data_IF_279419058226
#
_entry.id   IF_279419058226
#
_cell.length_a   1.000
_cell.length_b   1.000
_cell.length_c   1.000
_cell.angle_alpha   90.00
_cell.angle_beta   90.00
_cell.angle_gamma   90.00
#
_symmetry.space_group_name_H-M   'P 1'
#
loop_
_entity.id
_entity.type
_entity.pdbx_description
1 polymer ?
#
# COMPACT_ATOMS: atom_id res chain seq x y z
N UNK A 1 -9.57 -14.29 -19.04
CA UNK A 1 -8.95 -15.12 -18.07
C UNK A 1 -7.54 -14.25 -17.70
N UNK A 2 -7.66 -12.77 -17.61
CA UNK A 2 -6.07 -12.54 -17.34
C UNK A 2 -5.52 -12.55 -16.24
N UNK A 3 -4.60 -13.49 -15.89
CA UNK A 3 -3.67 -13.17 -14.74
C UNK A 3 -2.83 -12.23 -14.94
N UNK A 4 -3.10 -11.67 -13.87
CA UNK A 4 -2.31 -10.29 -12.98
C UNK A 4 -1.18 -11.13 -12.26
N UNK A 5 -0.11 -10.02 -12.75
CA UNK A 5 1.40 -10.60 -12.67
C UNK A 5 2.17 -9.99 -11.37
N UNK A 6 1.03 -11.02 -10.58
CA UNK A 6 2.21 -11.53 -9.14
C UNK A 6 2.69 -13.24 -9.18
N UNK A 7 4.05 -13.08 -9.98
CA UNK A 7 4.88 -14.08 -9.83
C UNK A 7 4.70 -14.69 -8.53
N UNK A 8 3.80 -15.76 -7.92
CA UNK A 8 3.64 -16.87 -7.30
C UNK A 8 4.30 -17.74 -7.82
N UNK A 9 5.40 -18.24 -7.25
CA UNK A 9 6.42 -19.43 -7.32
C UNK A 9 5.79 -20.35 -6.10
N UNK A 10 5.91 -21.56 -6.24
CA UNK A 10 4.95 -22.67 -5.68
C UNK A 10 5.85 -22.46 -3.95
N UNK A 11 6.55 -21.74 -3.15
CA UNK A 11 7.02 -22.00 -2.13
C UNK A 11 6.59 -20.52 -1.54
N UNK A 12 5.62 -20.43 -0.61
CA UNK A 12 5.05 -19.70 0.48
C UNK A 12 4.69 -18.22 0.02
N UNK A 13 3.16 -17.84 0.32
CA UNK A 13 2.68 -16.78 0.14
C UNK A 13 3.42 -15.73 0.70
N UNK A 14 4.36 -15.02 0.47
CA UNK A 14 4.44 -13.93 1.32
C UNK A 14 5.34 -13.00 0.16
N UNK A 15 4.92 -12.20 -0.38
CA UNK A 15 5.56 -11.16 -1.52
C UNK A 15 6.76 -10.88 -0.15
N UNK A 16 7.70 -11.52 -1.00
CA UNK A 16 9.11 -11.29 0.37
C UNK A 16 10.07 -9.86 -0.19
N UNK A 17 9.37 -9.35 -1.17
CA UNK A 17 9.82 -7.97 -1.28
C UNK A 17 9.10 -6.83 -1.29
N UNK A 18 7.67 -7.18 -0.51
CA UNK A 18 6.87 -6.07 0.06
C UNK A 18 7.38 -5.23 1.28
N UNK A 19 7.65 -6.12 2.27
CA UNK A 19 7.95 -5.44 3.63
C UNK A 19 9.50 -4.33 3.42
N UNK A 20 10.36 -4.62 2.36
CA UNK A 20 11.82 -3.96 1.55
C UNK A 20 10.92 -2.78 1.37
N UNK A 21 10.05 -2.88 0.43
CA UNK A 21 9.42 -1.42 -0.34
C UNK A 21 8.93 -0.63 0.61
N UNK A 22 7.76 -1.09 1.48
CA UNK A 22 7.65 -0.17 2.86
C UNK A 22 8.47 0.60 3.54
N UNK A 23 8.98 -0.32 3.99
CA UNK A 23 10.37 0.36 4.79
C UNK A 23 11.32 0.89 4.20
N UNK A 24 11.56 0.88 2.90
CA UNK A 24 12.36 1.82 2.21
C UNK A 24 11.31 3.24 1.98
N UNK A 25 9.69 3.27 1.83
CA UNK A 25 9.30 4.26 1.89
C UNK A 25 9.11 5.05 2.74
N UNK A 26 8.87 4.16 4.29
CA UNK A 26 9.06 4.70 5.26
C UNK A 26 10.69 5.64 5.79
N UNK A 27 11.64 5.47 5.30
CA UNK A 27 12.88 5.78 5.35
C UNK A 27 12.96 7.50 4.29
N UNK A 28 12.77 6.67 3.77
CA UNK A 28 12.44 8.28 2.55
C UNK A 28 11.22 9.32 3.21
N UNK A 29 10.16 8.92 3.69
CA UNK A 29 10.03 9.86 4.30
C UNK A 29 10.19 10.32 5.45
N UNK A 30 10.40 10.24 6.22
CA UNK A 30 11.63 10.60 7.44
C UNK A 30 12.89 11.24 6.89
N UNK A 31 13.58 11.01 6.12
CA UNK A 31 14.90 11.35 5.44
C UNK A 31 14.65 12.45 4.68
N UNK A 32 13.51 12.53 3.84
CA UNK A 32 13.28 13.96 2.89
C UNK A 32 12.01 14.59 3.19
N UNK A 33 10.99 14.19 3.53
CA UNK A 33 10.17 15.19 4.56
C UNK A 33 10.15 16.70 4.55
N UNK A 34 9.05 17.22 4.64
CA UNK A 34 7.86 16.71 4.82
C UNK A 34 7.06 16.44 3.42
N UNK A 35 6.19 15.40 3.60
CA UNK A 35 5.67 14.97 1.83
C UNK A 35 4.29 15.00 2.51
N UNK A 36 3.18 16.27 1.75
CA UNK A 36 1.58 15.88 2.04
C UNK A 36 0.81 15.14 1.73
N UNK A 37 1.53 14.30 0.61
CA UNK A 37 0.96 12.60 0.41
C UNK A 37 1.60 12.17 -1.00
N UNK A 38 1.34 10.80 -1.25
CA UNK A 38 1.67 10.05 -1.71
C UNK A 38 0.64 9.63 -3.13
N UNK A 39 1.24 9.28 -4.18
CA UNK A 39 0.73 8.72 -5.09
C UNK A 39 1.03 7.47 -5.78
N UNK A 40 0.28 6.72 -6.03
CA UNK A 40 0.77 5.02 -6.32
C UNK A 40 -0.13 4.71 -7.74
N UNK A 41 0.48 3.73 -8.53
CA UNK A 41 0.11 3.55 -9.90
C UNK A 41 0.10 1.85 -9.96
N UNK A 42 -0.82 1.50 -10.61
CA UNK A 42 -0.80 -0.26 -11.23
C UNK A 42 -0.69 -0.54 -9.65
N UNK A 43 0.27 -1.95 -10.24
CA UNK A 43 0.26 -2.52 -8.36
C UNK A 43 1.01 -1.83 -7.23
N UNK A 44 1.95 -0.40 -7.84
CA UNK A 44 2.41 0.56 -6.86
C UNK A 44 0.94 1.00 -6.23
N UNK A 45 0.05 1.21 -6.55
CA UNK A 45 -1.29 1.72 -5.96
C UNK A 45 -1.74 1.64 -4.73
N UNK A 46 -1.31 0.10 -3.96
CA UNK A 46 -1.58 -0.46 -3.19
C UNK A 46 -0.85 0.38 -2.51
N UNK A 47 0.74 0.67 -2.53
CA UNK A 47 1.32 1.32 -1.52
C UNK A 47 1.03 2.64 -0.65
N UNK A 48 0.30 3.52 -1.68
CA UNK A 48 -0.19 4.24 -0.52
C UNK A 48 -1.35 4.44 0.19
N UNK A 49 -2.07 3.20 0.35
CA UNK A 49 -2.84 3.00 1.18
C UNK A 49 -2.48 2.25 2.59
N UNK A 50 -1.15 1.28 1.86
CA UNK A 50 -0.60 0.46 3.07
C UNK A 50 -0.13 1.45 4.26
N UNK A 51 0.95 2.32 3.27
CA UNK A 51 1.85 2.94 4.22
C UNK A 51 1.02 4.22 4.72
N UNK A 52 0.12 5.24 4.61
CA UNK A 52 -1.02 5.58 5.25
C UNK A 52 -1.70 5.49 6.41
N UNK A 53 -2.04 4.10 6.20
CA UNK A 53 -2.55 3.22 7.53
C UNK A 53 -1.44 2.59 8.39
N UNK A 54 -0.68 2.55 7.75
CA UNK A 54 0.63 2.42 9.31
C UNK A 54 1.47 3.38 9.57
N UNK A 55 1.51 4.91 9.08
CA UNK A 55 1.10 6.19 9.92
C UNK A 55 0.30 6.77 10.36
N UNK A 56 -1.01 5.97 10.18
CA UNK A 56 -1.90 6.03 11.14
C UNK A 56 -2.08 5.41 12.50
N UNK A 57 -1.68 3.95 12.38
CA UNK A 57 -1.77 4.03 13.18
C UNK A 57 -0.64 3.52 14.28
N UNK A 58 0.67 3.47 13.49
CA UNK A 58 1.60 3.77 14.42
C UNK A 58 1.85 2.56 15.52
N UNK A 59 2.16 1.58 14.76
CA UNK A 59 2.39 0.00 15.16
C UNK A 59 2.78 -0.69 14.58
N UNK A 60 3.71 -2.11 14.57
CA UNK A 60 3.92 -3.27 13.61
C UNK A 60 2.38 -3.53 12.91
N UNK A 61 2.84 -3.64 12.25
CA UNK A 61 1.65 -4.51 11.01
C UNK A 61 1.87 -5.69 10.15
N UNK A 62 1.14 -6.53 10.46
CA UNK A 62 1.55 -8.04 9.27
C UNK A 62 3.24 -8.12 9.34
N UNK A 63 3.68 -8.44 10.63
CA UNK A 63 5.18 -8.80 11.29
C UNK A 63 6.10 -7.28 10.82
N UNK A 64 5.71 -5.88 9.94
CA UNK A 64 6.65 -4.70 9.57
C UNK A 64 6.43 -4.03 11.03
N UNK A 65 7.82 -4.21 11.62
CA UNK A 65 8.33 -2.87 12.40
C UNK A 65 7.89 -1.24 12.27
N UNK A 66 6.94 -0.83 13.26
CA UNK A 66 6.73 0.47 13.31
C UNK A 66 8.57 0.94 14.16
N UNK A 67 8.95 1.77 13.38
CA UNK A 67 10.25 2.32 14.37
C UNK A 67 10.16 4.39 14.10
N UNK A 68 9.20 4.70 13.39
CA UNK A 68 9.83 5.99 12.90
C UNK A 68 8.42 7.08 13.52
N UNK A 69 9.15 8.22 13.65
CA UNK A 69 7.96 9.28 14.08
C UNK A 69 7.98 10.17 13.22
N UNK A 70 7.36 10.00 11.78
CA UNK A 70 6.14 10.39 10.91
C UNK A 70 4.74 10.82 11.48
N UNK A 71 4.66 11.88 10.57
CA UNK A 71 3.53 12.85 10.84
C UNK A 71 2.17 11.95 10.23
N UNK A 72 1.16 11.80 10.07
CA UNK A 72 -0.04 11.89 9.31
C UNK A 72 0.24 12.27 7.26
N UNK A 73 0.32 11.98 6.48
CA UNK A 73 -0.19 11.84 5.21
C UNK A 73 -1.36 12.80 5.04
N UNK A 74 -1.40 13.96 4.37
CA UNK A 74 -2.66 14.89 4.24
C UNK A 74 -3.89 13.79 3.46
N UNK A 75 -3.28 13.37 2.52
CA UNK A 75 -3.82 12.72 1.44
C UNK A 75 -3.34 11.30 0.76
N UNK A 76 -3.76 10.69 0.18
CA UNK A 76 -3.36 9.67 -0.39
C UNK A 76 -4.35 9.01 -2.33
N UNK A 77 -3.29 9.15 -3.32
CA UNK A 77 -3.96 8.71 -5.11
C UNK A 77 -3.32 7.53 -5.19
N UNK A 78 -4.54 6.67 -5.59
CA UNK A 78 -4.23 5.05 -6.00
C UNK A 78 -4.95 5.08 -7.06
N UNK A 79 -4.07 5.22 -8.33
CA UNK A 79 -4.00 5.12 -9.98
C UNK A 79 -3.92 3.70 -10.49
N UNK A 80 -5.06 2.84 -11.15
CA UNK A 80 -5.10 2.13 -11.87
C UNK A 80 -5.01 0.86 -10.71
N UNK A 81 -5.11 0.74 -9.88
CA UNK A 81 -4.66 -0.10 -8.57
C UNK A 81 -5.50 -1.19 -8.49
N UNK A 82 -5.01 -2.18 -7.49
CA UNK A 82 -5.86 -2.89 -6.59
C UNK A 82 -5.59 -3.21 -5.15
N UNK A 83 -6.66 -3.67 -4.45
CA UNK A 83 -6.46 -3.81 -2.83
C UNK A 83 -5.52 -5.31 -2.98
N UNK A 84 -4.64 -5.28 -2.00
CA UNK A 84 -4.35 -6.40 -1.67
C UNK A 84 -5.43 -7.44 -0.71
N UNK A 85 -5.66 -8.52 -1.07
CA UNK A 85 -6.99 -9.40 -0.76
C UNK A 85 -6.94 -10.61 -0.39
N UNK A 86 -5.07 -10.97 0.12
CA UNK A 86 -4.65 -12.07 1.24
C UNK A 86 -5.14 -11.83 2.61
N UNK A 87 -5.66 -12.55 3.38
CA UNK A 87 -5.85 -11.92 5.02
C UNK A 87 -4.88 -11.96 5.91
N UNK A 88 -3.96 -12.37 5.17
CA UNK A 88 -2.02 -11.81 6.05
C UNK A 88 -2.38 -10.26 6.00
N UNK A 89 -2.95 -9.63 4.72
CA UNK A 89 -2.76 -7.84 4.70
C UNK A 89 -3.98 -7.39 5.29
N UNK A 90 -5.15 -7.56 5.87
CA UNK A 90 -6.45 -6.92 6.76
C UNK A 90 -5.98 -6.08 7.56
N UNK A 91 -4.86 -6.68 8.14
CA UNK A 91 -4.44 -5.47 9.55
C UNK A 91 -3.68 -4.43 8.62
N UNK A 92 -3.97 -4.01 7.04
CA UNK A 92 -3.52 -2.45 6.69
C UNK A 92 -4.68 -1.98 6.77
N UNK A 93 -5.87 -2.60 6.42
CA UNK A 93 -7.29 -2.29 5.67
C UNK A 93 -7.91 -1.67 7.27
N UNK A 94 -7.90 -2.35 8.15
CA UNK A 94 -8.74 -2.27 9.54
C UNK A 94 -7.37 -1.85 10.69
N UNK A 95 -8.69 -0.79 11.40
CA UNK A 95 -9.90 0.11 11.03
C UNK A 95 -9.63 0.61 9.59
N UNK A 96 -10.31 1.56 9.08
CA UNK A 96 -10.68 2.43 8.19
C UNK A 96 -9.24 3.12 7.98
N UNK A 97 -9.40 3.40 7.01
CA UNK A 97 -8.11 4.20 6.68
C UNK A 97 -8.88 6.06 7.04
N UNK A 98 -8.27 6.28 7.36
CA UNK A 98 -9.27 7.58 7.76
C UNK A 98 -8.64 9.28 7.19
N UNK A 99 -7.40 8.88 6.33
CA UNK A 99 -6.56 10.12 5.27
C UNK A 99 -7.65 9.83 3.84
N UNK A 100 -7.58 10.81 3.65
CA UNK A 100 -8.20 11.34 2.11
C UNK A 100 -7.88 10.68 0.86
N UNK A 101 -8.64 9.62 0.64
CA UNK A 101 -7.91 8.25 -0.14
C UNK A 101 -8.35 9.19 -1.63
N UNK A 102 -7.96 9.28 -2.44
CA UNK A 102 -8.59 9.19 -4.59
C UNK A 102 -7.99 8.06 -5.39
N UNK A 103 -9.40 7.09 -5.48
CA UNK A 103 -9.26 6.00 -6.26
C UNK A 103 -9.81 6.48 -8.20
N UNK A 104 -8.76 6.01 -8.77
CA UNK A 104 -9.11 5.91 -10.02
C UNK A 104 -9.24 4.84 -10.73
N UNK A 105 -9.88 4.26 -11.52
CA UNK A 105 -9.62 2.91 -11.96
C UNK A 105 -10.63 3.09 -13.77
N UNK A 106 -9.57 2.87 -14.36
CA UNK A 106 -9.87 2.50 -15.83
C UNK A 106 -11.12 1.80 -16.23
N UNK A 107 -11.82 2.30 -16.99
CA UNK A 107 -13.29 1.28 -17.43
C UNK A 107 -12.69 0.57 -18.24
N UNK A 108 -11.70 0.73 -19.34
CA UNK A 108 -10.71 0.02 -20.10
C UNK A 108 -9.36 -0.68 -19.86
N UNK A 109 -8.96 -0.67 -18.65
CA UNK A 109 -8.53 -1.46 -17.97
C UNK A 109 -8.55 -2.84 -18.25
N UNK A 110 -7.52 -3.47 -19.05
CA UNK A 110 -7.36 -4.74 -19.14
C UNK A 110 -6.99 -5.37 -18.08
N UNK A 111 -6.28 -4.96 -17.48
CA UNK A 111 -5.38 -5.55 -16.32
C UNK A 111 -5.46 -5.31 -14.86
N UNK A 112 -6.68 -4.61 -14.37
CA UNK A 112 -7.60 -4.20 -12.81
C UNK A 112 -8.96 -4.16 -13.63
N UNK A 113 -9.54 -5.38 -13.20
CA UNK A 113 -11.03 -5.40 -13.06
C UNK A 113 -11.63 -4.04 -12.57
N UNK A 114 -13.12 -3.64 -12.92
CA UNK A 114 -13.62 -2.85 -11.94
C UNK A 114 -13.90 -3.41 -10.63
N UNK A 115 -13.77 -3.24 -9.43
CA UNK A 115 -13.85 -3.49 -8.03
C UNK A 115 -15.14 -3.42 -7.94
#
# INVERSE_FOLDING_TARGET
>A
GTKVWGYSGPSNDDINSLERSIQHILDTLEQDGPFSGMVGFSSGAAMPAIVTSMLEKRQTVCGIPWARRYSQLQFAICLSGFKLQNKCYEAFYFPNIVTPMFHAVGELDPTVPLA
#
